data_IF_267506892266
#
_entry.id   IF_267506892266
#
_cell.length_a   1.000
_cell.length_b   1.000
_cell.length_c   1.000
_cell.angle_alpha   90.00
_cell.angle_beta   90.00
_cell.angle_gamma   90.00
#
_symmetry.space_group_name_H-M   'P 1'
#
loop_
_entity.id
_entity.type
_entity.pdbx_description
1 polymer ?
#
# COMPACT_ATOMS: atom_id res chain seq x y z
N UNK A 1 -41.93 -18.63 -34.14
CA UNK A 1 -42.27 -18.58 -32.60
C UNK A 1 -43.18 -17.88 -32.23
N UNK A 2 -44.84 -17.89 -32.23
CA UNK A 2 -45.56 -16.81 -31.55
C UNK A 2 -45.30 -16.78 -30.34
N UNK A 3 -44.90 -15.85 -29.55
CA UNK A 3 -43.94 -15.00 -28.15
C UNK A 3 -45.93 -15.05 -27.76
N UNK A 4 -46.32 -15.73 -26.64
CA UNK A 4 -47.58 -15.38 -26.37
C UNK A 4 -47.81 -14.01 -25.63
N UNK A 5 -48.93 -13.44 -25.77
CA UNK A 5 -48.55 -11.65 -25.21
C UNK A 5 -49.27 -11.90 -23.42
N UNK A 6 -49.89 -13.20 -23.04
CA UNK A 6 -50.20 -13.69 -21.56
C UNK A 6 -49.21 -13.64 -20.61
N UNK A 7 -48.00 -14.45 -21.98
CA UNK A 7 -46.71 -15.42 -21.01
C UNK A 7 -45.81 -13.91 -20.63
N UNK A 8 -46.00 -13.07 -21.90
CA UNK A 8 -44.87 -11.93 -21.57
C UNK A 8 -45.55 -10.93 -20.29
N UNK A 9 -46.67 -10.77 -20.47
CA UNK A 9 -47.27 -10.08 -19.25
C UNK A 9 -47.21 -10.54 -17.53
N UNK A 10 -47.10 -11.46 -17.78
CA UNK A 10 -47.08 -12.58 -16.45
C UNK A 10 -46.35 -12.56 -15.81
N UNK A 11 -45.00 -12.85 -17.04
CA UNK A 11 -43.05 -12.40 -17.15
C UNK A 11 -42.80 -11.40 -15.87
N UNK A 12 -43.22 -10.32 -16.81
CA UNK A 12 -43.35 -8.80 -16.36
C UNK A 12 -43.73 -8.50 -15.07
N UNK A 13 -45.08 -8.89 -14.50
CA UNK A 13 -45.32 -8.89 -13.00
C UNK A 13 -44.56 -9.56 -12.58
N UNK A 14 -44.34 -10.56 -12.85
CA UNK A 14 -43.40 -11.81 -11.68
C UNK A 14 -42.11 -11.25 -11.54
N UNK A 15 -41.38 -10.23 -12.45
CA UNK A 15 -40.35 -9.70 -12.38
C UNK A 15 -40.72 -8.50 -11.22
N UNK A 16 -41.74 -8.04 -11.53
CA UNK A 16 -41.87 -6.87 -10.40
C UNK A 16 -42.44 -6.96 -9.11
N UNK A 17 -42.63 -8.22 -8.75
CA UNK A 17 -42.81 -8.56 -7.62
C UNK A 17 -41.84 -7.99 -6.45
N UNK A 18 -40.50 -7.94 -6.81
CA UNK A 18 -39.40 -7.60 -6.05
C UNK A 18 -39.17 -6.17 -6.42
N UNK A 19 -39.56 -5.21 -5.95
CA UNK A 19 -39.41 -3.72 -6.63
C UNK A 19 -38.05 -3.39 -6.72
N UNK A 20 -37.13 -2.73 -8.25
CA UNK A 20 -35.56 -3.14 -8.25
C UNK A 20 -35.24 -1.71 -7.54
N UNK A 21 -35.73 -0.49 -6.80
CA UNK A 21 -35.52 0.24 -5.56
C UNK A 21 -35.31 -0.61 -4.50
N UNK A 22 -35.98 -1.59 -4.08
CA UNK A 22 -35.20 -2.82 -3.19
C UNK A 22 -33.93 -2.93 -2.91
N UNK A 23 -33.20 -3.82 -4.13
CA UNK A 23 -32.82 -4.13 -4.83
C UNK A 23 -31.19 -3.37 -4.45
N UNK A 24 -31.80 -1.75 -4.45
CA UNK A 24 -30.43 -0.81 -4.85
C UNK A 24 -30.40 -0.19 -3.62
N UNK A 25 -31.32 -0.42 -2.94
CA UNK A 25 -31.29 -0.08 -1.36
C UNK A 25 -30.08 -1.31 -0.68
N UNK A 26 -30.41 -2.45 -1.02
CA UNK A 26 -29.42 -3.44 -0.60
C UNK A 26 -27.90 -3.74 -1.15
N UNK A 27 -28.13 -2.87 -2.12
CA UNK A 27 -26.77 -2.71 -3.04
C UNK A 27 -25.66 -1.49 -2.17
N UNK A 28 -26.63 -0.25 -2.20
CA UNK A 28 -26.10 0.71 -1.64
C UNK A 28 -25.79 0.23 0.35
N UNK A 29 -26.45 -0.57 0.60
CA UNK A 29 -25.50 -1.02 2.19
C UNK A 29 -24.87 -1.82 1.86
N UNK A 30 -24.95 -3.02 1.24
CA UNK A 30 -24.16 -3.67 0.85
C UNK A 30 -22.95 -3.09 0.80
N UNK A 31 -22.45 -2.01 -0.05
CA UNK A 31 -21.22 -1.26 -0.65
C UNK A 31 -20.87 -0.20 0.55
N UNK A 32 -21.45 0.32 1.12
CA UNK A 32 -21.14 0.42 2.65
C UNK A 32 -20.65 -0.44 3.59
N UNK A 33 -20.87 -1.16 4.01
CA UNK A 33 -20.69 -3.10 4.44
C UNK A 33 -18.93 -2.81 3.88
N UNK A 34 -19.07 -3.00 2.56
CA UNK A 34 -17.53 -3.61 1.88
C UNK A 34 -16.71 -2.32 2.38
N UNK A 35 -17.12 -1.09 2.36
CA UNK A 35 -16.12 0.14 2.33
C UNK A 35 -15.48 0.08 3.51
N UNK A 36 -16.45 -0.08 4.55
CA UNK A 36 -15.89 -0.35 6.16
C UNK A 36 -15.21 -1.13 6.06
N UNK A 37 -15.11 -2.27 5.73
CA UNK A 37 -14.28 -3.84 5.57
C UNK A 37 -12.92 -3.42 5.35
N UNK A 38 -12.86 -2.97 4.02
CA UNK A 38 -11.44 -1.81 3.39
C UNK A 38 -10.87 -1.13 4.17
N UNK A 39 -11.51 -0.59 4.69
CA UNK A 39 -10.82 0.47 5.51
C UNK A 39 -10.15 0.14 6.73
N UNK A 40 -10.81 -0.92 7.40
CA UNK A 40 -10.54 -1.68 8.65
C UNK A 40 -9.24 -2.48 8.20
N UNK A 41 -9.33 -2.92 7.21
CA UNK A 41 -7.79 -3.82 6.90
C UNK A 41 -6.59 -2.86 6.56
N UNK A 42 -7.19 -0.99 6.16
CA UNK A 42 -6.21 -0.59 5.53
C UNK A 42 -5.34 0.26 6.83
N UNK A 43 -6.50 0.75 8.16
CA UNK A 43 -6.43 0.81 9.47
C UNK A 43 -5.49 -0.08 9.93
N UNK A 44 -5.77 -1.32 10.20
CA UNK A 44 -4.82 -2.27 10.57
C UNK A 44 -3.63 -2.34 9.90
N UNK A 45 -3.55 -2.04 8.57
CA UNK A 45 -2.26 -2.30 7.61
C UNK A 45 -1.03 -0.92 8.54
N UNK A 46 -2.02 0.06 8.22
CA UNK A 46 -1.14 1.33 8.95
C UNK A 46 -0.59 0.91 10.48
N UNK A 47 -1.45 0.99 11.27
CA UNK A 47 -0.92 0.47 13.03
C UNK A 47 0.23 -0.71 12.88
N UNK A 48 0.35 -1.47 12.44
CA UNK A 48 1.79 -2.48 12.15
C UNK A 48 2.74 -1.87 11.53
N UNK A 49 2.24 -0.81 10.29
CA UNK A 49 3.75 -0.01 9.80
C UNK A 49 4.40 1.16 11.00
N UNK A 50 3.27 1.63 11.42
CA UNK A 50 3.98 2.85 12.76
C UNK A 50 4.21 1.95 13.41
N UNK A 51 4.04 0.20 14.16
CA UNK A 51 4.76 -0.41 14.77
C UNK A 51 6.35 -0.50 14.59
N UNK A 52 6.39 -0.95 13.38
CA UNK A 52 7.73 -1.11 12.92
C UNK A 52 8.57 -0.06 12.51
N UNK A 53 7.70 1.68 12.64
CA UNK A 53 8.72 2.64 12.17
C UNK A 53 8.92 2.94 14.09
N UNK A 54 8.21 2.44 15.01
CA UNK A 54 8.58 2.90 16.87
C UNK A 54 9.84 1.62 17.07
N UNK A 55 9.76 0.42 16.47
CA UNK A 55 11.14 -0.29 16.47
C UNK A 55 12.20 -0.01 16.02
N UNK A 56 12.27 0.53 15.06
CA UNK A 56 13.00 1.21 14.22
C UNK A 56 13.83 2.12 15.04
N UNK A 57 13.30 2.77 15.70
CA UNK A 57 13.74 3.96 16.52
C UNK A 57 14.39 3.59 17.96
N UNK A 58 13.71 2.03 18.16
CA UNK A 58 14.48 1.89 19.27
C UNK A 58 15.86 0.59 19.00
N UNK A 59 15.81 0.22 17.72
CA UNK A 59 17.32 -0.63 17.45
C UNK A 59 16.98 -1.71 17.73
N UNK A 60 15.84 -2.64 18.02
CA UNK A 60 15.54 -3.64 19.01
C UNK A 60 15.56 -4.98 17.75
N UNK A 61 16.80 -5.22 16.81
CA UNK A 61 16.71 -6.09 15.36
C UNK A 61 15.53 -7.41 15.63
N UNK A 62 15.62 -7.94 16.48
CA UNK A 62 14.29 -9.15 16.49
C UNK A 62 12.94 -8.72 16.42
N UNK A 63 13.06 -7.48 17.49
CA UNK A 63 11.75 -7.05 17.61
C UNK A 63 11.79 -6.80 16.05
N UNK A 64 11.95 -6.00 15.54
CA UNK A 64 12.21 -5.09 14.41
C UNK A 64 11.41 -6.45 13.38
N UNK A 65 12.13 -7.25 13.08
CA UNK A 65 12.17 -8.73 12.46
C UNK A 65 10.72 -9.36 12.15
N UNK A 66 10.58 -9.89 13.55
CA UNK A 66 9.01 -10.37 14.35
C UNK A 66 7.97 -8.84 13.48
N UNK A 67 8.10 -7.55 13.78
CA UNK A 67 6.91 -6.74 13.06
C UNK A 67 7.30 -6.72 11.50
N UNK A 68 8.53 -6.49 11.21
CA UNK A 68 8.16 -6.67 9.40
C UNK A 68 7.77 -7.70 9.35
N UNK A 69 7.73 -9.51 10.00
CA UNK A 69 6.46 -10.64 9.58
C UNK A 69 5.79 -10.42 9.52
N UNK A 70 4.92 -9.49 10.62
CA UNK A 70 3.60 -9.48 11.38
C UNK A 70 3.16 -8.46 10.05
N UNK A 71 3.84 -7.47 9.50
CA UNK A 71 2.90 -6.32 8.81
C UNK A 71 2.73 -6.80 7.21
N UNK A 72 3.90 -7.54 6.94
CA UNK A 72 3.84 -8.30 5.85
C UNK A 72 2.83 -9.47 5.41
N UNK A 73 2.98 -10.40 6.54
CA UNK A 73 1.76 -11.30 6.34
C UNK A 73 0.66 -10.91 6.47
N UNK A 74 0.38 -9.37 7.31
CA UNK A 74 -0.89 -8.90 7.48
C UNK A 74 -1.04 -8.29 6.18
N UNK A 75 -0.71 -8.00 4.70
CA UNK A 75 -0.93 -7.01 3.89
C UNK A 75 -0.65 -8.65 2.73
N UNK A 76 0.08 -9.12 3.05
CA UNK A 76 -0.35 -10.47 1.93
C UNK A 76 -1.98 -11.59 2.47
N UNK A 77 -2.64 -11.41 3.42
CA UNK A 77 -3.84 -11.77 3.77
C UNK A 77 -4.63 -10.80 3.40
N UNK A 78 -5.20 -9.66 3.25
CA UNK A 78 -5.85 -8.56 3.28
C UNK A 78 -5.90 -7.71 2.18
N UNK A 79 -7.00 -7.64 1.41
CA UNK A 79 -7.10 -7.28 0.71
C UNK A 79 -6.85 -5.32 1.48
N UNK A 80 -6.65 -4.43 0.44
CA UNK A 80 -6.18 -3.05 0.67
C UNK A 80 -5.92 -2.77 1.48
N UNK A 81 -4.31 -3.57 1.83
CA UNK A 81 -3.96 -3.30 2.87
C UNK A 81 -2.12 -3.02 2.30
N UNK A 82 -1.49 -2.70 1.13
CA UNK A 82 -0.66 -2.49 0.75
C UNK A 82 0.08 -1.02 1.25
N UNK A 83 1.27 -1.71 2.13
CA UNK A 83 2.37 -0.63 2.84
C UNK A 83 2.70 0.26 2.46
N UNK A 84 3.10 0.74 0.72
CA UNK A 84 3.89 1.18 0.20
C UNK A 84 5.16 0.96 0.44
N UNK A 85 6.20 2.08 0.20
CA UNK A 85 7.39 2.17 0.43
C UNK A 85 7.62 2.15 2.25
N UNK A 86 8.18 1.39 3.53
CA UNK A 86 8.56 1.37 4.94
C UNK A 86 10.12 1.42 4.80
N UNK A 87 10.46 2.44 5.27
CA UNK A 87 11.86 3.48 5.30
C UNK A 87 12.00 2.44 6.42
N UNK A 88 13.02 1.95 7.00
CA UNK A 88 14.12 1.87 8.03
C UNK A 88 14.95 2.31 8.20
N UNK A 89 14.99 3.95 8.27
CA UNK A 89 15.80 5.50 8.51
C UNK A 89 16.76 5.07 9.62
N UNK A 90 15.96 4.70 10.92
CA UNK A 90 17.06 4.72 11.87
C UNK A 90 18.01 3.79 12.21
N UNK A 91 17.73 2.67 11.68
CA UNK A 91 18.67 1.32 11.32
C UNK A 91 19.68 2.09 10.17
N UNK A 92 19.35 2.65 9.22
CA UNK A 92 20.02 2.68 7.96
C UNK A 92 21.18 3.71 8.61
N UNK A 93 20.25 4.91 9.13
CA UNK A 93 21.49 5.94 10.22
C UNK A 93 22.59 5.20 11.02
N UNK A 94 22.18 4.44 12.00
CA UNK A 94 23.10 3.44 12.85
C UNK A 94 23.70 2.65 12.16
N UNK A 95 23.90 2.22 10.66
CA UNK A 95 24.53 1.40 10.20
C UNK A 95 25.57 1.88 9.77
N UNK A 96 25.12 3.15 8.60
CA UNK A 96 26.45 4.09 8.70
C UNK A 96 26.86 4.82 9.47
N UNK A 97 26.34 5.30 10.27
CA UNK A 97 27.16 5.56 11.52
C UNK A 97 28.42 4.76 12.23
N UNK A 98 27.91 3.61 12.13
CA UNK A 98 28.94 2.49 12.81
C UNK A 98 29.60 1.98 11.83
N UNK A 99 29.54 2.17 10.14
CA UNK A 99 30.74 2.08 9.53
C UNK A 99 31.84 3.09 9.49
N UNK A 100 30.70 4.12 9.47
CA UNK A 100 31.69 6.10 9.60
C UNK A 100 32.29 5.69 10.93
N UNK A 101 32.34 5.43 12.17
CA UNK A 101 33.18 5.29 13.31
C UNK A 101 34.22 4.02 13.13
N UNK A 102 33.95 3.34 12.59
CA UNK A 102 34.90 2.55 12.32
C UNK A 102 35.90 2.39 11.30
N UNK A 103 35.55 3.25 10.22
CA UNK A 103 36.76 3.77 9.49
C UNK A 103 37.48 4.86 10.22
N UNK A 104 36.80 6.04 10.46
CA UNK A 104 37.64 6.52 11.71
C UNK A 104 38.41 6.11 12.76
N UNK A 105 38.36 5.32 13.41
CA UNK A 105 39.26 3.92 14.26
C UNK A 105 40.19 3.40 13.54
N UNK A 106 39.77 3.16 12.44
CA UNK A 106 40.98 2.48 11.63
C UNK A 106 42.09 4.16 10.72
N UNK A 107 41.50 5.23 10.54
CA UNK A 107 42.30 6.09 10.30
C UNK A 107 43.15 6.83 11.38
N UNK A 108 42.64 6.78 12.64
CA UNK A 108 43.22 7.55 14.01
C UNK A 108 44.93 8.28 13.54
N UNK A 109 44.98 7.47 13.37
CA UNK A 109 47.05 7.78 13.42
C UNK A 109 47.27 8.64 12.22
N UNK A 110 46.30 9.09 10.84
CA UNK A 110 46.61 10.03 10.07
C UNK A 110 45.85 11.19 10.04
N UNK A 111 44.93 11.40 10.03
CA UNK A 111 43.75 12.65 9.60
C UNK A 111 42.86 13.34 10.49
N UNK A 112 42.50 13.12 11.76
CA UNK A 112 41.43 13.51 13.01
C UNK A 112 41.18 14.81 12.58
N UNK A 113 42.01 16.09 12.06
CA UNK A 113 41.89 16.96 11.94
C UNK A 113 41.34 17.47 10.43
N UNK A 114 40.82 16.72 9.64
CA UNK A 114 40.48 16.67 8.35
C UNK A 114 38.99 16.41 7.99
N UNK A 115 39.25 15.36 8.84
CA UNK A 115 37.07 14.42 9.20
C UNK A 115 36.16 15.59 9.99
N UNK A 116 37.39 16.05 10.94
CA UNK A 116 36.19 16.64 12.04
C UNK A 116 35.73 18.06 11.39
N UNK A 117 36.69 18.50 10.59
CA UNK A 117 36.27 19.63 9.94
C UNK A 117 35.29 19.56 8.83
N UNK A 118 35.34 18.44 8.09
CA UNK A 118 34.70 17.91 7.12
C UNK A 118 33.20 18.01 7.69
N UNK A 119 32.90 17.17 8.64
CA UNK A 119 31.85 17.28 9.23
C UNK A 119 31.21 18.04 9.96
N UNK A 120 31.93 18.85 10.61
CA UNK A 120 31.91 20.02 11.42
C UNK A 120 30.69 21.35 10.19
N UNK A 121 31.18 21.23 8.81
CA UNK A 121 30.84 21.91 8.19
C UNK A 121 29.72 21.63 7.25
N UNK A 122 29.78 20.11 7.24
CA UNK A 122 28.32 19.34 6.78
C UNK A 122 26.99 19.64 7.64
N UNK A 123 27.57 19.27 8.74
CA UNK A 123 26.51 19.24 9.56
C UNK A 123 25.92 21.18 9.71
N UNK A 124 26.43 22.34 9.80
CA UNK A 124 26.02 23.40 9.60
C UNK A 124 25.78 23.14 8.46
N UNK A 125 26.01 23.12 7.04
CA UNK A 125 25.27 22.80 5.75
C UNK A 125 23.85 22.19 5.77
N UNK A 126 23.44 21.27 6.39
CA UNK A 126 22.74 20.19 6.03
C UNK A 126 21.60 19.90 7.57
N UNK A 127 21.68 20.95 8.42
CA UNK A 127 20.67 20.81 9.64
C UNK A 127 19.75 19.76 9.45
N UNK A 128 20.07 18.76 10.11
CA UNK A 128 18.59 17.95 10.39
C UNK A 128 18.12 16.41 8.94
N UNK A 129 19.08 16.78 8.18
CA UNK A 129 19.12 15.79 6.89
C UNK A 129 20.50 15.35 6.91
N UNK A 130 20.02 14.20 7.16
CA UNK A 130 21.05 13.24 7.79
C UNK A 130 21.90 12.87 6.46
N UNK A 131 21.14 12.07 5.53
CA UNK A 131 21.17 11.86 4.38
C UNK A 131 22.43 12.82 3.28
N UNK A 132 22.13 14.01 3.52
CA UNK A 132 22.67 15.30 3.06
C UNK A 132 24.13 15.36 3.83
N UNK A 133 24.12 15.12 4.88
CA UNK A 133 25.23 15.50 5.75
C UNK A 133 26.68 14.37 5.32
N UNK A 134 25.97 13.10 5.11
CA UNK A 134 26.95 11.91 4.80
C UNK A 134 27.52 12.65 3.28
N UNK A 135 26.95 12.71 2.15
CA UNK A 135 27.16 12.90 1.19
C UNK A 135 27.93 14.11 0.82
N UNK A 136 28.17 15.01 2.04
CA UNK A 136 28.86 16.40 1.77
C UNK A 136 30.21 15.78 2.65
N UNK A 137 30.12 15.14 3.86
CA UNK A 137 31.33 14.49 4.23
C UNK A 137 32.13 13.55 3.23
N UNK A 138 31.43 12.89 2.49
CA UNK A 138 32.63 11.71 1.76
C UNK A 138 32.55 13.18 0.29
N UNK A 139 31.87 13.78 -0.11
CA UNK A 139 32.31 14.28 -1.22
C UNK A 139 33.56 15.51 -1.08
N UNK A 140 33.72 16.25 0.61
CA UNK A 140 34.56 16.87 1.17
C UNK A 140 35.50 15.90 1.05
N UNK A 141 35.87 15.07 2.14
CA UNK A 141 36.28 13.82 1.89
C UNK A 141 37.24 13.77 0.49
N UNK A 142 36.90 13.23 -0.41
CA UNK A 142 36.98 12.72 -1.82
C UNK A 142 38.51 14.07 -2.44
N UNK A 143 37.76 15.51 -2.03
CA UNK A 143 38.64 16.43 -2.40
C UNK A 143 39.62 16.81 -1.90
N UNK A 144 40.20 16.40 -0.46
CA UNK A 144 41.70 16.37 0.09
C UNK A 144 42.88 15.06 -0.30
N UNK A 145 43.85 16.63 -0.84
CA UNK A 145 44.92 14.99 -1.08
C UNK A 145 45.43 14.33 0.02
N UNK A 146 45.60 13.44 0.73
CA UNK A 146 45.72 12.31 1.47
C UNK A 146 46.53 11.58 0.93
N UNK A 147 48.30 11.29 1.66
CA UNK A 147 49.04 10.67 1.15
C UNK A 147 48.54 9.10 1.39
N UNK A 148 47.41 8.61 2.02
CA UNK A 148 46.95 7.42 2.73
C UNK A 148 45.87 6.97 1.87
N UNK A 149 46.09 5.96 1.40
CA UNK A 149 44.63 5.44 0.60
C UNK A 149 43.13 5.35 1.89
N UNK A 150 42.79 6.61 1.07
CA UNK A 150 41.24 6.12 2.14
C UNK A 150 40.74 4.88 1.83
N UNK A 151 40.77 4.21 2.59
CA UNK A 151 39.93 3.07 2.05
C UNK A 151 38.25 3.68 2.12
N UNK A 152 37.62 3.57 0.41
CA UNK A 152 36.72 3.70 -0.03
C UNK A 152 35.35 3.61 1.19
N UNK A 153 34.85 4.58 1.62
CA UNK A 153 33.74 3.75 3.04
C UNK A 153 32.34 3.44 2.02
N UNK A 154 32.67 2.58 1.66
CA UNK A 154 31.25 2.25 0.88
C UNK A 154 29.43 1.87 2.04
N UNK A 155 29.19 3.14 1.78
CA UNK A 155 27.38 3.13 2.66
C UNK A 155 26.82 2.09 1.73
N UNK A 156 26.10 1.38 2.78
CA UNK A 156 25.10 0.57 2.53
C UNK A 156 24.24 0.98 1.63
N UNK A 157 23.63 0.00 0.36
CA UNK A 157 22.94 0.80 -0.48
C UNK A 157 21.65 1.06 0.14
N UNK A 158 20.83 2.49 0.37
CA UNK A 158 19.23 2.56 0.38
C UNK A 158 18.85 1.57 0.62
N UNK A 159 18.38 1.02 -0.60
CA UNK A 159 17.15 0.02 -1.00
C UNK A 159 16.84 -1.71 -0.18
N UNK A 160 18.06 -1.71 0.40
CA UNK A 160 18.38 -2.74 1.26
C UNK A 160 17.02 -2.31 2.60
N UNK A 161 17.35 -0.89 2.63
CA UNK A 161 16.39 -0.49 4.27
C UNK A 161 14.96 -0.24 3.92
N UNK A 162 14.59 -0.28 2.24
CA UNK A 162 13.06 0.07 2.29
C UNK A 162 12.57 -1.80 1.56
N UNK A 163 11.24 -1.92 2.57
CA UNK A 163 10.50 -2.64 2.23
C UNK A 163 8.97 -2.24 2.06
N UNK A 164 8.05 -3.45 0.94
CA UNK A 164 7.03 -2.83 -0.02
C UNK A 164 6.58 -3.89 0.20
N UNK A 165 5.07 -3.96 0.79
CA UNK A 165 4.58 -5.52 0.98
C UNK A 165 3.13 -5.38 0.13
N UNK A 166 2.74 -5.55 -0.84
CA UNK A 166 1.65 -5.50 -1.74
C UNK A 166 0.66 -6.91 -1.25
N UNK A 167 -0.80 -5.89 -1.04
CA UNK A 167 -2.32 -7.04 -0.82
C UNK A 167 -2.51 -7.38 -1.90
N UNK A 168 -2.95 -8.71 -1.84
CA UNK A 168 -3.48 -9.74 -2.97
C UNK A 168 -5.04 -8.57 -3.64
N UNK A 169 -5.21 -8.52 -4.93
CA UNK A 169 -6.55 -8.39 -5.08
C UNK A 169 -7.66 -8.57 -4.55
N UNK A 170 -7.91 -9.84 -3.97
CA UNK A 170 -9.09 -10.48 -3.66
C UNK A 170 -8.64 -11.38 -2.07
N UNK A 171 -9.11 -10.68 -1.16
CA UNK A 171 -8.71 -12.24 0.10
C UNK A 171 -10.13 -12.15 0.54
N UNK A 172 -9.84 -13.73 1.11
CA UNK A 172 -11.26 -14.43 1.64
C UNK A 172 -11.73 -13.92 3.44
N UNK A 173 -11.34 -12.89 2.80
CA UNK A 173 -12.01 -11.93 4.55
C UNK A 173 -13.39 -11.54 4.00
N UNK A 174 -14.03 -10.84 5.22
CA UNK A 174 -15.17 -9.83 4.92
C UNK A 174 -14.97 -8.72 4.35
N UNK A 175 -13.91 -8.44 4.21
CA UNK A 175 -14.00 -7.34 2.67
C UNK A 175 -14.08 -8.01 1.42
N UNK A 176 -13.34 -9.46 1.16
CA UNK A 176 -13.26 -9.68 -0.11
C UNK A 176 -15.06 -10.26 -0.33
N UNK A 177 -15.52 -11.00 0.84
CA UNK A 177 -17.06 -11.38 0.19
C UNK A 177 -18.14 -10.33 0.25
N UNK A 178 -17.70 -9.43 0.98
CA UNK A 178 -18.96 -8.56 0.67
C UNK A 178 -18.67 -7.47 -0.29
N UNK A 179 -17.64 -7.85 -0.82
CA UNK A 179 -17.49 -7.41 -2.52
C UNK A 179 -18.36 -8.22 -3.98
N UNK A 180 -17.88 -9.55 -3.15
CA UNK A 180 -18.57 -10.61 -4.34
C UNK A 180 -20.32 -10.48 -4.09
N UNK A 181 -20.68 -9.69 -2.60
CA UNK A 181 -22.21 -10.08 -2.77
C UNK A 181 -23.10 -8.88 -3.31
N UNK A 182 -21.67 -7.63 -3.14
CA UNK A 182 -22.42 -6.53 -3.84
C UNK A 182 -22.64 -6.58 -5.46
N UNK A 183 -20.93 -7.45 -5.77
CA UNK A 183 -21.31 -7.43 -7.20
C UNK A 183 -22.25 -8.16 -7.94
N UNK A 184 -22.35 -9.33 -7.22
CA UNK A 184 -23.65 -10.18 -8.03
C UNK A 184 -25.19 -9.59 -7.22
N UNK A 185 -25.16 -8.33 -6.55
CA UNK A 185 -26.64 -7.77 -6.01
C UNK A 185 -26.77 -6.23 -7.83
N UNK A 186 -25.33 -6.39 -7.88
CA UNK A 186 -25.25 -5.29 -9.05
C UNK A 186 -25.71 -6.35 -10.26
N UNK A 187 -24.80 -7.22 -10.80
CA UNK A 187 -25.22 -8.13 -11.85
C UNK A 187 -26.83 -8.45 -11.85
N UNK A 188 -27.25 -8.99 -10.73
CA UNK A 188 -28.91 -9.16 -10.73
C UNK A 188 -29.29 -7.59 -11.15
N UNK A 189 -29.21 -6.62 -10.61
CA UNK A 189 -30.39 -5.56 -11.11
C UNK A 189 -29.88 -5.62 -12.67
N UNK A 190 -28.38 -5.24 -13.16
CA UNK A 190 -28.63 -5.49 -14.66
C UNK A 190 -29.20 -6.21 -15.40
N UNK A 191 -29.20 -7.53 -15.24
CA UNK A 191 -29.63 -8.27 -15.91
C UNK A 191 -31.21 -8.01 -15.72
N UNK A 192 -32.02 -8.09 -14.60
CA UNK A 192 -32.77 -7.47 -14.53
C UNK A 192 -33.58 -6.29 -15.18
N UNK A 193 -33.01 -4.89 -15.09
CA UNK A 193 -33.01 -3.75 -16.10
C UNK A 193 -33.26 -4.21 -17.69
N UNK A 194 -31.83 -5.06 -18.00
CA UNK A 194 -31.98 -5.66 -19.63
C UNK A 194 -33.27 -6.35 -19.84
N UNK A 195 -33.96 -7.16 -19.17
CA UNK A 195 -34.85 -8.20 -19.60
C UNK A 195 -35.99 -6.97 -19.64
N UNK A 196 -36.30 -5.90 -18.51
CA UNK A 196 -37.36 -5.36 -19.05
C UNK A 196 -37.56 -4.53 -19.97
N UNK A 197 -35.82 -4.12 -20.75
CA UNK A 197 -36.00 -3.25 -21.68
C UNK A 197 -36.38 -3.89 -22.72
N UNK A 198 -36.18 -5.25 -23.07
CA UNK A 198 -35.93 -6.03 -24.21
C UNK A 198 -37.53 -6.31 -24.16
N UNK A 199 -38.06 -7.02 -22.81
CA UNK A 199 -39.85 -6.93 -22.95
C UNK A 199 -40.61 -5.71 -23.27
N UNK A 200 -40.22 -4.61 -23.18
CA UNK A 200 -41.02 -3.66 -23.14
C UNK A 200 -40.51 -3.19 -25.06
N UNK A 201 -39.56 -3.50 -25.31
CA UNK A 201 -38.98 -3.00 -26.74
C UNK A 201 -39.79 -4.39 -27.40
N UNK A 202 -39.99 -5.63 -27.33
CA UNK A 202 -40.71 -6.27 -28.28
C UNK A 202 -42.22 -6.25 -28.01
N UNK A 203 -42.57 -5.28 -26.95
CA UNK A 203 -44.21 -5.62 -26.85
C UNK A 203 -44.64 -3.60 -27.84
N UNK A 204 -43.57 -3.16 -27.99
CA UNK A 204 -43.58 -1.75 -28.53
C UNK A 204 -43.46 -2.31 -30.22
N UNK A 205 -42.67 -3.19 -30.36
CA UNK A 205 -42.55 -3.12 -32.31
C UNK A 205 -43.94 -4.12 -32.80
N UNK A 206 -44.47 -4.60 -31.68
CA UNK A 206 -45.58 -5.20 -32.00
C UNK A 206 -46.57 -4.41 -32.57
N UNK A 207 -46.75 -3.09 -31.81
CA UNK A 207 -47.91 -2.67 -31.38
C UNK A 207 -47.68 -1.37 -32.71
N UNK A 208 -46.78 -1.10 -33.10
CA UNK A 208 -46.60 -0.40 -34.37
C UNK A 208 -46.43 -1.74 -35.95
N UNK A 209 -47.18 -3.10 -35.63
CA UNK A 209 -46.64 -3.85 -36.90
C UNK A 209 -48.97 -4.08 -37.15
N UNK A 210 -49.82 -3.40 -36.04
CA UNK A 210 -51.61 -3.79 -35.91
C UNK A 210 -51.76 -1.94 -36.81
#
# INVERSE_FOLDING_TARGET
MAIDRRQVKYDIKQLQRIKTWQLVLLLILSLYVSATFLRINNVGMVERRKAVEAIDKVGDIDAMQERLFELQRYASQHMNASTGDVYLQATYERDVKEILDRAEAANRNTNNTIWNKAANECYAEFPGYWQGQIQCILDKQKKFPTNTPITEVATPDVSLYRHNFLSPVWSPDFAGWSLVVSALLLLMILVRVIVMIILRLMLRHRYHRL
#
